data_IF_769911240234
#
_entry.id   IF_769911240234
#
_cell.length_a   1.000
_cell.length_b   1.000
_cell.length_c   1.000
_cell.angle_alpha   90.00
_cell.angle_beta   90.00
_cell.angle_gamma   90.00
#
_symmetry.space_group_name_H-M   'P 1'
#
loop_
_entity.id
_entity.type
_entity.pdbx_description
1 polymer ?
#
# COMPACT_ATOMS: atom_id res chain seq x y z
N UNK A 1 43.27 16.39 54.18
CA UNK A 1 42.28 17.63 54.61
C UNK A 1 41.97 18.56 52.57
N UNK A 2 41.18 18.08 51.91
CA UNK A 2 40.72 18.24 50.59
C UNK A 2 39.80 19.25 50.43
N UNK A 3 40.30 20.57 49.97
CA UNK A 3 39.24 22.04 49.90
C UNK A 3 38.42 21.53 48.52
N UNK A 4 37.11 21.44 48.81
CA UNK A 4 36.52 21.00 47.24
C UNK A 4 36.01 22.77 47.43
N UNK A 5 36.29 23.30 46.54
CA UNK A 5 35.75 24.70 45.39
C UNK A 5 35.10 24.85 45.14
N UNK A 6 33.41 25.04 45.11
CA UNK A 6 32.27 24.88 44.46
C UNK A 6 31.77 26.18 43.78
N UNK A 7 32.59 26.43 41.94
CA UNK A 7 32.10 27.49 41.44
C UNK A 7 31.02 27.66 40.87
N UNK A 8 29.87 28.13 41.23
CA UNK A 8 28.02 28.48 40.94
C UNK A 8 28.26 29.31 39.73
N UNK A 9 28.13 29.03 38.51
CA UNK A 9 27.90 29.79 36.93
C UNK A 9 26.06 30.21 37.12
N UNK A 10 26.33 31.18 37.48
CA UNK A 10 24.81 31.65 37.13
C UNK A 10 24.26 31.88 35.78
N UNK A 11 23.39 30.69 35.40
CA UNK A 11 22.78 30.59 34.09
C UNK A 11 21.67 32.04 34.01
N UNK A 12 21.70 32.78 33.73
CA UNK A 12 20.28 33.69 32.98
C UNK A 12 19.65 32.77 32.31
N UNK A 13 18.46 32.21 32.82
CA UNK A 13 17.57 31.55 31.66
C UNK A 13 17.09 32.61 31.27
N UNK A 14 17.17 32.83 29.33
CA UNK A 14 16.21 33.84 29.06
C UNK A 14 15.14 32.87 28.57
N UNK A 15 13.58 33.60 29.22
CA UNK A 15 12.53 32.73 28.68
C UNK A 15 12.57 32.98 27.28
N UNK A 16 12.29 32.39 26.64
CA UNK A 16 11.95 32.30 24.78
C UNK A 16 10.74 32.58 24.90
N UNK A 17 10.32 33.43 23.81
CA UNK A 17 8.54 33.83 24.23
C UNK A 17 7.96 32.82 23.33
N UNK A 18 6.64 32.31 23.74
CA UNK A 18 6.65 31.17 23.58
C UNK A 18 5.98 31.07 21.77
N UNK A 19 6.88 30.00 21.64
CA UNK A 19 6.81 29.51 20.48
C UNK A 19 5.47 29.61 19.77
N UNK A 20 5.00 30.32 18.85
CA UNK A 20 3.57 30.53 17.90
C UNK A 20 3.08 28.79 17.64
N UNK A 21 2.45 27.92 18.33
CA UNK A 21 1.75 26.96 18.16
C UNK A 21 2.10 26.63 16.51
N UNK A 22 2.81 26.13 15.04
CA UNK A 22 2.79 25.88 14.66
C UNK A 22 1.38 25.41 14.24
N UNK A 23 0.36 26.26 12.92
CA UNK A 23 -0.89 25.61 12.89
C UNK A 23 -1.18 24.08 12.87
N UNK A 24 -1.96 23.45 13.95
CA UNK A 24 -1.96 21.97 13.06
C UNK A 24 -2.76 21.62 11.60
N UNK A 25 -2.65 20.15 11.27
CA UNK A 25 -2.63 19.71 10.03
C UNK A 25 -4.09 20.07 10.21
N UNK A 26 -4.77 20.62 8.84
CA UNK A 26 -6.23 20.22 9.28
C UNK A 26 -7.03 19.57 7.76
N UNK A 27 -7.61 19.59 8.04
CA UNK A 27 -8.65 18.88 6.97
C UNK A 27 -9.56 20.33 6.10
N UNK A 28 -9.44 20.67 5.01
CA UNK A 28 -9.94 21.39 4.13
C UNK A 28 -11.24 20.79 2.75
N UNK A 29 -12.38 21.41 3.01
CA UNK A 29 -13.71 21.25 2.48
C UNK A 29 -13.55 22.27 1.42
N UNK A 30 -13.18 22.35 0.10
CA UNK A 30 -13.30 23.75 -0.77
C UNK A 30 -14.56 23.76 -1.70
N UNK A 31 -15.02 25.05 -1.91
CA UNK A 31 -15.96 25.21 -2.26
C UNK A 31 -16.30 24.48 -3.83
N UNK A 32 -17.83 23.70 -4.54
CA UNK A 32 -17.29 23.66 -5.85
C UNK A 32 -17.00 24.27 -6.71
N UNK A 33 -16.04 23.61 -7.69
CA UNK A 33 -15.59 24.03 -8.52
C UNK A 33 -14.16 24.54 -8.31
N UNK A 34 -13.39 24.83 -6.97
CA UNK A 34 -12.27 25.06 -6.97
C UNK A 34 -11.34 23.91 -7.55
N UNK A 35 -10.29 24.26 -7.72
CA UNK A 35 -8.91 23.70 -8.71
C UNK A 35 -9.05 22.02 -7.49
N UNK A 36 -9.05 22.67 -5.98
CA UNK A 36 -8.42 21.11 -4.93
C UNK A 36 -9.59 20.76 -4.68
N UNK A 37 -10.87 20.81 -5.37
CA UNK A 37 -12.34 20.35 -4.36
C UNK A 37 -12.16 18.75 -4.70
N UNK A 38 -11.41 18.38 -5.66
CA UNK A 38 -11.65 16.49 -5.37
C UNK A 38 -10.33 15.86 -6.49
N UNK A 39 -9.90 15.25 -6.38
CA UNK A 39 -9.07 14.67 -7.65
C UNK A 39 -9.74 13.99 -8.47
N UNK A 40 -9.46 13.17 -9.51
CA UNK A 40 -9.57 12.51 -10.50
C UNK A 40 -10.43 12.06 -10.14
N UNK A 41 -12.36 11.97 -10.35
CA UNK A 41 -12.68 10.98 -10.13
C UNK A 41 -12.60 9.39 -10.94
N UNK A 42 -13.06 8.49 -10.06
CA UNK A 42 -12.15 6.96 -10.39
C UNK A 42 -13.88 6.61 -10.73
N UNK A 43 -14.39 5.51 -11.52
CA UNK A 43 -14.96 4.56 -12.18
C UNK A 43 -15.45 3.47 -11.22
N UNK A 44 -16.64 3.51 -10.88
CA UNK A 44 -17.04 2.35 -9.64
C UNK A 44 -18.42 1.38 -10.73
N UNK A 45 -18.06 0.18 -10.79
CA UNK A 45 -18.73 -0.66 -11.18
C UNK A 45 -20.04 -0.71 -10.42
N UNK A 46 -21.06 -0.73 -11.32
CA UNK A 46 -22.27 -0.19 -10.86
C UNK A 46 -23.17 -2.20 -10.82
N UNK A 47 -23.48 -2.67 -9.92
CA UNK A 47 -24.37 -4.25 -10.04
C UNK A 47 -25.63 -3.78 -10.25
N UNK A 48 -26.38 -4.63 -10.88
CA UNK A 48 -28.06 -4.89 -10.91
C UNK A 48 -28.26 -5.36 -9.99
N UNK A 49 -27.48 -6.27 -9.25
CA UNK A 49 -27.75 -7.55 -7.79
C UNK A 49 -27.15 -6.58 -6.84
N UNK A 50 -28.33 -6.61 -5.91
CA UNK A 50 -28.56 -5.77 -4.40
C UNK A 50 -27.41 -7.04 -3.67
N UNK A 51 -26.37 -6.39 -2.81
CA UNK A 51 -26.02 -7.16 -2.23
C UNK A 51 -26.50 -8.05 -1.10
N UNK A 52 -26.32 -9.36 -0.96
CA UNK A 52 -26.72 -10.17 -0.10
C UNK A 52 -27.29 -9.57 1.40
N UNK A 53 -26.07 -9.04 1.85
CA UNK A 53 -25.96 -8.56 3.40
C UNK A 53 -26.81 -7.05 3.51
N UNK A 54 -27.23 -6.06 2.43
CA UNK A 54 -27.46 -4.84 2.40
C UNK A 54 -29.36 -5.02 2.76
N UNK A 55 -29.93 -4.50 3.69
CA UNK A 55 -31.47 -4.30 4.13
C UNK A 55 -31.97 -3.12 3.36
N UNK A 56 -32.95 -2.77 2.52
CA UNK A 56 -33.80 -1.71 2.28
C UNK A 56 -35.31 -1.34 2.04
N UNK A 57 -35.22 -0.12 2.82
CA UNK A 57 -36.52 0.56 3.45
C UNK A 57 -36.51 1.70 2.74
N UNK A 58 -35.92 2.12 1.76
CA UNK A 58 -36.12 3.09 1.17
C UNK A 58 -37.26 3.50 0.25
N UNK A 59 -37.62 4.32 -0.30
CA UNK A 59 -38.93 4.49 -0.99
C UNK A 59 -38.21 4.85 -2.81
N UNK A 60 -37.26 4.22 -3.05
CA UNK A 60 -37.10 4.70 -4.55
C UNK A 60 -38.38 5.36 -5.30
N UNK A 61 -38.03 6.30 -6.49
CA UNK A 61 -38.54 7.15 -7.35
C UNK A 61 -38.35 6.24 -8.74
N UNK A 62 -37.19 5.40 -8.86
CA UNK A 62 -36.83 4.84 -10.15
C UNK A 62 -37.55 3.58 -10.24
N UNK A 63 -37.30 3.00 -11.47
CA UNK A 63 -37.77 1.56 -11.59
C UNK A 63 -36.38 0.77 -11.37
N UNK A 64 -35.27 1.05 -11.75
CA UNK A 64 -34.32 0.25 -11.84
C UNK A 64 -33.09 1.05 -10.75
N UNK A 65 -32.50 -0.16 -9.90
CA UNK A 65 -31.50 0.45 -9.08
C UNK A 65 -30.42 -0.33 -9.61
N UNK A 66 -28.88 0.45 -9.26
CA UNK A 66 -27.35 -0.28 -9.50
C UNK A 66 -27.19 0.07 -8.01
N UNK A 67 -25.88 -0.82 -7.70
CA UNK A 67 -25.45 -0.99 -6.81
C UNK A 67 -24.34 -1.01 -6.96
N UNK A 68 -22.83 -0.15 -5.83
CA UNK A 68 -21.50 -0.38 -5.20
C UNK A 68 -21.21 -0.39 -3.87
N UNK A 69 -20.68 -1.22 -3.98
CA UNK A 69 -19.76 -0.90 -2.13
C UNK A 69 -18.33 -0.29 -2.53
N UNK A 70 -18.42 0.56 -1.72
CA UNK A 70 -17.15 1.42 -1.77
C UNK A 70 -16.22 0.97 -0.51
N UNK A 71 -14.98 1.36 -0.57
CA UNK A 71 -14.33 1.25 0.90
C UNK A 71 -13.80 2.59 1.09
N UNK A 72 -14.28 3.71 2.08
CA UNK A 72 -13.69 4.38 2.04
C UNK A 72 -13.27 4.77 4.33
N UNK A 73 -11.74 4.01 3.94
CA UNK A 73 -11.37 3.78 5.20
C UNK A 73 -9.81 2.61 5.37
N UNK A 74 -9.48 2.22 6.20
CA UNK A 74 -8.46 0.55 6.06
C UNK A 74 -8.97 -0.15 5.62
N UNK A 75 -8.16 -1.31 5.21
CA UNK A 75 -8.84 -2.18 4.53
C UNK A 75 -9.67 -3.44 5.25
N UNK A 76 -9.54 -3.40 7.04
CA UNK A 76 -10.61 -4.03 7.72
C UNK A 76 -11.84 -2.77 7.82
N UNK A 77 -12.24 -2.16 6.89
CA UNK A 77 -13.20 -1.31 6.91
C UNK A 77 -14.28 -1.74 6.42
N UNK A 78 -15.63 -1.73 6.98
CA UNK A 78 -16.98 -1.95 6.30
C UNK A 78 -16.97 -1.33 5.08
N UNK A 79 -17.47 -1.65 4.21
CA UNK A 79 -17.87 -0.89 2.44
C UNK A 79 -18.86 -0.19 3.14
N UNK A 80 -19.08 1.37 2.40
CA UNK A 80 -20.34 2.04 2.36
C UNK A 80 -21.15 1.68 0.96
N UNK A 81 -22.34 1.11 1.14
CA UNK A 81 -22.98 0.73 -0.14
C UNK A 81 -23.61 2.14 -0.27
N UNK A 82 -23.60 2.49 -1.89
CA UNK A 82 -24.02 3.28 -2.57
C UNK A 82 -25.00 2.64 -3.57
N UNK A 83 -26.47 2.80 -3.67
CA UNK A 83 -27.86 2.76 -4.48
C UNK A 83 -27.22 4.38 -5.58
N UNK A 84 -27.65 4.06 -6.94
CA UNK A 84 -28.02 4.81 -7.55
C UNK A 84 -29.83 4.13 -8.26
N UNK A 85 -30.44 5.06 -7.83
CA UNK A 85 -31.97 5.12 -8.40
C UNK A 85 -32.09 5.52 -9.55
N UNK A 86 -32.31 4.71 -10.74
CA UNK A 86 -32.47 5.53 -11.83
C UNK A 86 -33.89 5.70 -12.53
N UNK A 87 -34.11 7.10 -12.04
CA UNK A 87 -35.65 7.67 -12.54
C UNK A 87 -35.65 7.86 -13.64
N UNK A 88 -34.94 8.23 -14.80
CA UNK A 88 -35.80 8.34 -16.20
C UNK A 88 -33.91 8.70 -17.29
N UNK A 89 -34.25 8.92 -18.09
CA UNK A 89 -32.77 8.82 -18.95
C UNK A 89 -31.60 9.85 -18.73
N UNK A 90 -30.48 9.90 -17.91
CA UNK A 90 -29.62 10.65 -17.47
C UNK A 90 -30.08 11.16 -16.16
N UNK A 91 -31.56 10.95 -15.74
CA UNK A 91 -31.88 11.60 -14.01
C UNK A 91 -31.44 10.10 -12.97
N UNK A 92 -31.31 10.80 -11.96
CA UNK A 92 -30.83 9.41 -10.90
C UNK A 92 -30.76 10.15 -9.59
N UNK A 93 -31.02 9.44 -8.29
CA UNK A 93 -31.36 9.57 -6.92
C UNK A 93 -29.97 8.89 -6.74
N UNK A 94 -29.41 9.49 -5.14
CA UNK A 94 -28.50 8.90 -5.01
C UNK A 94 -28.65 8.31 -3.09
N UNK A 95 -28.24 7.55 -2.98
CA UNK A 95 -28.31 6.83 -1.42
C UNK A 95 -27.35 6.47 -1.08
N UNK A 96 -26.99 7.11 -0.07
CA UNK A 96 -25.37 6.32 0.43
C UNK A 96 -25.20 5.97 1.63
N UNK A 97 -25.19 4.57 2.11
CA UNK A 97 -25.60 4.09 3.34
C UNK A 97 -23.94 4.44 4.41
N UNK A 98 -23.72 6.42 5.04
CA UNK A 98 -22.56 6.58 5.26
C UNK A 98 -22.42 6.32 6.69
N UNK A 99 -23.10 5.66 7.43
CA UNK A 99 -23.06 5.46 8.89
C UNK A 99 -22.46 4.17 8.49
N UNK A 100 -22.86 3.34 7.81
CA UNK A 100 -22.13 1.79 7.25
C UNK A 100 -22.82 0.61 8.38
N UNK A 101 -24.02 0.85 8.83
CA UNK A 101 -25.23 0.51 9.33
C UNK A 101 -25.81 -0.94 8.62
N UNK A 102 -25.36 -1.19 6.99
CA UNK A 102 -26.09 -2.07 6.28
C UNK A 102 -26.99 -1.83 5.70
N UNK A 103 -27.77 -0.60 6.11
CA UNK A 103 -29.18 -0.50 6.04
C UNK A 103 -29.18 0.82 4.86
N UNK A 104 -30.43 0.57 3.88
CA UNK A 104 -30.56 1.63 3.07
C UNK A 104 -32.22 2.38 3.38
N UNK A 105 -32.21 3.33 3.65
CA UNK A 105 -33.78 3.92 4.11
C UNK A 105 -33.20 5.81 3.38
N UNK A 106 -34.82 6.06 3.76
CA UNK A 106 -34.85 7.66 2.96
C UNK A 106 -34.00 8.88 3.50
N UNK A 107 -33.70 8.22 4.77
CA UNK A 107 -32.77 9.20 5.20
C UNK A 107 -31.27 9.49 4.62
N UNK A 108 -30.68 8.11 3.99
CA UNK A 108 -29.74 7.95 3.18
C UNK A 108 -29.45 8.77 2.10
N UNK A 109 -30.86 9.62 1.58
CA UNK A 109 -30.86 10.03 0.38
C UNK A 109 -30.17 11.10 0.41
N UNK A 110 -28.87 11.42 -0.43
CA UNK A 110 -28.16 12.18 -1.31
C UNK A 110 -28.41 13.47 -1.46
N UNK A 111 -28.63 14.88 -1.32
CA UNK A 111 -28.89 15.84 -2.33
C UNK A 111 -28.15 16.40 -3.54
N UNK A 112 -29.02 16.76 -4.19
CA UNK A 112 -27.52 17.14 -5.49
C UNK A 112 -26.51 18.33 -4.76
N UNK A 113 -25.48 18.84 -4.99
CA UNK A 113 -24.42 19.43 -4.71
C UNK A 113 -25.33 21.13 -5.76
N UNK A 114 -25.47 21.88 -5.26
CA UNK A 114 -26.09 23.26 -4.85
C UNK A 114 -25.28 24.09 -5.81
N UNK A 115 -23.88 23.83 -6.45
CA UNK A 115 -23.21 24.51 -7.47
C UNK A 115 -23.59 23.80 -8.49
N UNK A 116 -24.17 22.89 -8.67
CA UNK A 116 -24.67 22.36 -10.44
C UNK A 116 -25.74 23.05 -11.06
N UNK A 117 -25.39 23.22 -11.67
CA UNK A 117 -26.32 24.08 -13.11
C UNK A 117 -27.55 23.18 -13.42
N UNK A 118 -28.92 24.03 -12.79
CA UNK A 118 -29.90 23.41 -13.07
C UNK A 118 -30.02 22.32 -13.95
N UNK A 119 -29.82 22.60 -14.44
CA UNK A 119 -29.98 21.43 -15.74
C UNK A 119 -29.37 20.29 -15.82
N UNK A 120 -28.04 19.92 -15.01
CA UNK A 120 -28.27 18.44 -14.77
C UNK A 120 -27.41 18.13 -13.49
N UNK A 121 -28.34 17.91 -12.45
CA UNK A 121 -27.76 17.10 -11.31
C UNK A 121 -27.28 15.75 -11.00
N UNK A 122 -26.27 16.13 -11.76
CA UNK A 122 -24.96 14.81 -12.11
C UNK A 122 -23.85 14.54 -11.21
N UNK A 123 -24.39 15.45 -9.99
CA UNK A 123 -22.78 15.49 -8.98
C UNK A 123 -23.22 15.60 -7.61
N UNK A 124 -23.31 14.53 -6.28
CA UNK A 124 -23.21 14.71 -5.49
C UNK A 124 -22.39 15.29 -4.28
N UNK A 125 -22.25 15.66 -3.59
CA UNK A 125 -21.13 15.65 -2.49
C UNK A 125 -22.15 15.07 -0.64
N UNK A 126 -21.30 14.76 -0.22
CA UNK A 126 -21.40 14.28 1.52
C UNK A 126 -20.51 13.94 2.14
N UNK A 127 -20.55 14.64 3.54
CA UNK A 127 -19.82 14.07 4.51
C UNK A 127 -19.48 12.83 4.42
N UNK A 128 -18.89 12.23 4.67
CA UNK A 128 -18.37 11.11 5.19
C UNK A 128 -16.91 10.40 5.66
N UNK A 129 -17.12 9.59 7.13
CA UNK A 129 -16.13 9.66 7.75
C UNK A 129 -15.14 9.15 6.92
N UNK A 130 -14.06 8.83 7.75
CA UNK A 130 -12.80 7.53 7.21
C UNK A 130 -12.90 6.61 8.53
N UNK A 131 -12.91 5.41 8.34
CA UNK A 131 -12.79 4.45 8.98
C UNK A 131 -11.82 3.94 8.61
N UNK A 132 -11.02 4.06 10.56
CA UNK A 132 -9.54 3.28 10.38
C UNK A 132 -9.70 2.20 11.56
N UNK A 133 -10.04 0.94 10.81
CA UNK A 133 -9.99 -0.14 12.00
C UNK A 133 -8.29 -0.95 12.86
N UNK A 134 -8.25 -0.61 13.89
CA UNK A 134 -7.11 -1.33 14.78
C UNK A 134 -7.28 -2.39 15.44
N UNK A 135 -7.05 -3.26 15.30
CA UNK A 135 -7.76 -4.39 16.21
C UNK A 135 -9.06 -4.53 16.43
N UNK A 136 -9.62 -4.37 17.77
CA UNK A 136 -10.81 -4.54 17.35
C UNK A 136 -11.49 -2.86 17.75
N UNK A 137 -10.71 -1.54 17.73
CA UNK A 137 -11.58 -0.80 17.46
C UNK A 137 -11.70 0.06 16.49
N UNK A 138 -13.02 0.78 15.97
CA UNK A 138 -12.69 1.66 14.66
C UNK A 138 -12.74 2.90 14.86
N UNK A 139 -12.08 3.96 14.35
CA UNK A 139 -11.81 5.50 14.39
C UNK A 139 -11.87 5.96 13.49
N UNK A 140 -13.22 6.74 13.69
CA UNK A 140 -13.80 7.61 12.83
C UNK A 140 -13.09 9.23 12.23
N UNK A 141 -12.79 9.51 11.18
CA UNK A 141 -12.30 10.52 11.16
C UNK A 141 -13.00 11.45 9.85
N UNK A 142 -13.53 12.87 9.97
CA UNK A 142 -14.02 13.52 9.54
C UNK A 142 -13.70 13.94 8.08
N UNK A 143 -14.12 13.53 6.67
CA UNK A 143 -14.06 13.86 5.47
C UNK A 143 -15.31 13.77 5.09
N UNK A 144 -15.39 14.11 3.50
CA UNK A 144 -16.44 14.48 2.92
C UNK A 144 -16.00 13.62 1.09
N UNK A 145 -16.93 12.94 0.15
CA UNK A 145 -16.58 12.36 -0.79
C UNK A 145 -17.88 12.99 -1.98
N UNK A 146 -16.81 12.82 -2.84
CA UNK A 146 -18.28 13.56 -4.57
C UNK A 146 -18.51 12.29 -5.02
N UNK A 147 -19.90 12.51 -5.40
CA UNK A 147 -20.18 11.16 -7.02
C UNK A 147 -20.12 11.98 -7.63
N UNK A 148 -19.90 11.45 -9.13
CA UNK A 148 -20.23 12.36 -10.44
C UNK A 148 -21.21 10.79 -11.56
N UNK A 149 -21.92 11.07 -11.57
CA UNK A 149 -22.71 10.60 -12.99
C UNK A 149 -22.35 10.96 -14.23
N UNK A 150 -22.24 9.79 -15.17
CA UNK A 150 -21.38 10.31 -15.84
C UNK A 150 -22.32 10.38 -17.33
N UNK A 151 -21.78 10.95 -18.28
CA UNK A 151 -22.62 11.62 -19.11
C UNK A 151 -23.73 10.76 -19.84
N UNK A 152 -23.52 9.51 -19.85
CA UNK A 152 -24.46 8.43 -20.03
C UNK A 152 -25.54 8.05 -19.39
N UNK A 153 -25.11 7.94 -18.25
CA UNK A 153 -26.11 7.50 -16.94
C UNK A 153 -25.60 6.28 -16.83
N UNK A 154 -24.25 5.95 -17.17
CA UNK A 154 -23.80 3.87 -16.91
C UNK A 154 -23.04 4.37 -15.97
N UNK A 155 -21.55 4.70 -15.90
CA UNK A 155 -20.88 5.24 -15.30
C UNK A 155 -21.08 5.97 -14.24
N UNK A 156 -20.75 5.52 -12.84
CA UNK A 156 -20.52 5.98 -11.36
C UNK A 156 -19.17 6.46 -11.42
N UNK A 157 -18.77 7.93 -10.88
CA UNK A 157 -17.56 8.18 -10.86
C UNK A 157 -17.52 8.49 -8.89
N UNK A 158 -16.51 7.86 -8.49
CA UNK A 158 -16.04 8.91 -6.60
C UNK A 158 -15.01 9.36 -6.84
N UNK A 159 -14.89 10.42 -5.88
CA UNK A 159 -13.88 10.93 -5.39
C UNK A 159 -13.64 11.54 -3.82
N UNK A 160 -12.61 11.25 -2.76
CA UNK A 160 -12.43 12.04 -1.92
C UNK A 160 -12.50 13.73 -1.92
N UNK A 161 -13.79 14.29 -1.58
CA UNK A 161 -13.57 15.66 -1.54
C UNK A 161 -12.72 16.39 -0.71
N UNK A 162 -11.99 17.44 -0.94
CA UNK A 162 -11.30 18.40 -0.52
C UNK A 162 -9.45 17.48 -0.29
N UNK A 163 -8.80 18.80 0.66
CA UNK A 163 -7.54 17.88 1.06
C UNK A 163 -7.10 18.53 2.69
N UNK A 164 -5.80 17.67 2.87
CA UNK A 164 -5.70 18.35 3.84
C UNK A 164 -4.24 19.13 3.56
N UNK A 165 -4.12 20.12 4.16
CA UNK A 165 -2.75 20.96 5.01
C UNK A 165 -2.49 21.16 6.09
N UNK A 166 -0.81 21.90 5.62
CA UNK A 166 -0.18 21.82 6.96
C UNK A 166 1.12 22.30 6.52
N UNK A 167 2.00 22.36 7.13
CA UNK A 167 3.37 23.23 6.73
C UNK A 167 4.29 22.17 6.84
N UNK A 168 5.48 22.07 6.00
CA UNK A 168 6.83 21.30 6.44
C UNK A 168 7.92 21.82 6.34
N UNK A 169 8.84 21.68 6.78
CA UNK A 169 10.39 22.25 6.46
C UNK A 169 10.98 21.16 5.64
N UNK A 170 12.17 21.65 4.69
CA UNK A 170 12.83 20.57 3.87
C UNK A 170 13.96 21.13 3.79
N UNK A 171 14.40 19.81 5.09
CA UNK A 171 16.13 20.16 5.25
C UNK A 171 16.72 21.06 6.06
N UNK A 172 17.39 21.56 5.74
CA UNK A 172 18.59 22.41 6.30
C UNK A 172 17.62 24.01 6.25
N UNK A 173 17.07 23.76 5.13
CA UNK A 173 15.84 25.22 4.74
C UNK A 173 14.56 25.41 6.19
N UNK A 174 15.30 26.17 7.40
CA UNK A 174 14.13 26.20 7.89
C UNK A 174 13.07 26.61 7.50
N UNK A 175 13.20 27.54 6.73
CA UNK A 175 11.45 28.14 6.07
C UNK A 175 10.59 27.06 5.93
N UNK A 176 9.33 27.33 6.14
CA UNK A 176 8.46 26.25 5.99
C UNK A 176 7.73 26.88 5.10
N UNK A 177 7.22 25.54 4.18
CA UNK A 177 6.61 25.60 2.93
C UNK A 177 5.25 24.87 3.45
N UNK A 178 4.26 25.75 2.68
CA UNK A 178 2.78 25.38 2.73
C UNK A 178 2.87 23.90 1.78
N UNK A 179 1.96 22.62 2.46
CA UNK A 179 1.25 21.73 2.02
C UNK A 179 0.22 21.59 1.39
N UNK A 180 -0.25 20.65 1.31
CA UNK A 180 -1.59 19.91 0.29
C UNK A 180 -1.72 18.54 -0.15
N UNK A 181 -2.16 17.66 0.58
CA UNK A 181 -2.35 16.40 -0.04
C UNK A 181 -3.98 15.68 -0.13
N UNK A 182 -3.80 15.72 -0.74
CA UNK A 182 -5.16 14.90 -1.85
C UNK A 182 -5.34 13.12 -1.86
N UNK A 183 -6.46 12.60 -1.37
CA UNK A 183 -6.46 11.59 -1.79
C UNK A 183 -6.88 10.91 -3.20
N UNK A 184 -5.65 10.34 -4.04
CA UNK A 184 -5.92 10.07 -5.05
C UNK A 184 -6.86 8.63 -5.96
N UNK A 185 -6.80 7.85 -5.18
CA UNK A 185 -7.61 7.02 -5.43
C UNK A 185 -9.14 6.53 -4.95
N UNK A 186 -9.55 7.91 -3.76
CA UNK A 186 -10.84 8.10 -3.28
C UNK A 186 -11.28 7.14 -2.12
N UNK A 187 -9.96 6.46 -0.78
CA UNK A 187 -10.38 5.79 -0.33
C UNK A 187 -10.72 6.59 1.05
N UNK A 188 -10.06 7.91 1.28
CA UNK A 188 -9.94 8.73 2.10
C UNK A 188 -8.33 8.74 3.00
N UNK A 189 -7.72 7.98 2.77
CA UNK A 189 -6.53 8.17 3.28
C UNK A 189 -5.27 8.62 2.28
N UNK A 190 -4.56 9.25 2.49
CA UNK A 190 -3.32 9.94 1.95
C UNK A 190 -2.15 9.97 2.13
N UNK A 191 -1.64 8.74 1.46
CA UNK A 191 -0.22 7.70 2.35
C UNK A 191 0.09 6.86 0.98
N UNK A 192 -1.03 6.63 0.33
CA UNK A 192 -1.29 5.84 -1.58
C UNK A 192 -0.57 5.96 -2.74
N UNK A 193 0.09 5.44 -3.11
CA UNK A 193 0.85 5.93 -4.28
C UNK A 193 0.36 6.74 -5.57
N UNK A 194 -1.46 6.45 -5.57
CA UNK A 194 -2.11 7.38 -5.81
C UNK A 194 -2.02 8.97 -5.63
N UNK A 195 -1.76 9.10 -4.27
CA UNK A 195 -2.33 9.97 -3.73
C UNK A 195 -1.52 11.22 -3.84
N UNK A 196 -1.47 12.54 -3.83
CA UNK A 196 -0.88 14.09 -4.39
C UNK A 196 -0.68 14.66 -3.49
N UNK A 197 0.83 14.96 -3.38
CA UNK A 197 1.27 15.97 -2.55
C UNK A 197 1.57 17.37 -3.02
N UNK A 198 0.59 18.63 -2.38
CA UNK A 198 1.59 19.45 -3.49
C UNK A 198 2.61 20.60 -1.99
N UNK A 199 3.28 20.91 -2.93
CA UNK A 199 4.46 22.19 -1.75
C UNK A 199 4.25 23.13 -2.53
N UNK A 200 4.14 24.54 -2.10
CA UNK A 200 4.27 25.53 -2.18
C UNK A 200 5.99 25.68 -2.51
N UNK A 201 7.23 25.06 -3.09
CA UNK A 201 8.09 25.29 -2.98
C UNK A 201 8.93 27.02 -3.59
N UNK A 202 8.13 27.75 -3.92
CA UNK A 202 8.62 29.03 -4.16
C UNK A 202 7.92 29.87 -3.20
N UNK A 203 7.14 29.76 -2.24
CA UNK A 203 6.59 30.19 -1.03
C UNK A 203 5.62 31.50 -1.88
N UNK A 204 5.33 31.44 -2.97
CA UNK A 204 4.00 32.38 -3.29
C UNK A 204 2.29 32.39 -3.14
N UNK A 205 2.29 30.82 -2.48
CA UNK A 205 0.84 30.57 -1.86
C UNK A 205 0.08 30.29 -3.21
N UNK A 206 1.09 30.09 -4.43
CA UNK A 206 -0.22 29.69 -5.81
C UNK A 206 0.30 27.89 -5.95
N UNK A 207 -0.09 27.33 -6.44
CA UNK A 207 0.05 26.17 -6.92
C UNK A 207 0.24 25.71 -8.18
N UNK A 208 1.05 25.44 -8.63
CA UNK A 208 2.01 25.20 -9.86
C UNK A 208 1.67 23.66 -10.14
N UNK A 209 0.69 23.01 -11.05
CA UNK A 209 0.78 21.77 -11.23
C UNK A 209 2.08 20.98 -11.83
N UNK A 210 2.52 21.77 -12.35
CA UNK A 210 4.07 21.35 -12.97
C UNK A 210 5.06 20.98 -12.51
N UNK A 211 5.30 22.07 -11.38
CA UNK A 211 6.20 21.79 -10.60
C UNK A 211 6.25 21.80 -9.50
N UNK A 212 4.80 21.61 -8.54
CA UNK A 212 4.97 21.48 -7.14
C UNK A 212 3.95 20.43 -7.01
N UNK A 213 3.53 19.57 -7.97
CA UNK A 213 2.43 18.31 -7.56
C UNK A 213 3.40 16.99 -7.49
N UNK A 214 3.14 16.36 -7.05
CA UNK A 214 4.42 14.95 -6.70
C UNK A 214 3.06 14.13 -6.39
N UNK A 215 3.20 12.91 -6.77
CA UNK A 215 2.38 11.60 -6.20
C UNK A 215 3.39 11.32 -4.91
N UNK A 216 2.46 10.75 -3.62
CA UNK A 216 2.95 10.59 -2.94
C UNK A 216 4.19 8.80 -3.37
N UNK A 217 5.09 9.30 -2.36
CA UNK A 217 5.99 8.07 -2.69
C UNK A 217 7.14 7.79 -1.26
N UNK A 218 7.31 6.77 -1.04
CA UNK A 218 8.26 7.07 0.41
C UNK A 218 10.00 7.99 0.18
N UNK A 219 10.15 8.31 -0.92
CA UNK A 219 11.59 9.11 -1.37
C UNK A 219 10.90 10.21 -2.67
N UNK A 220 10.94 11.45 -2.22
CA UNK A 220 10.60 12.50 -2.97
C UNK A 220 12.57 13.21 -3.54
N UNK A 221 12.39 13.46 -4.74
CA UNK A 221 13.29 14.17 -5.39
C UNK A 221 12.75 15.90 -5.86
N UNK A 222 13.32 16.78 -4.64
CA UNK A 222 13.00 17.87 -4.95
C UNK A 222 13.87 18.80 -4.67
N UNK A 223 14.34 20.03 -5.85
CA UNK A 223 15.35 20.63 -6.20
C UNK A 223 16.68 19.86 -6.47
N UNK A 224 16.46 18.89 -6.86
CA UNK A 224 17.75 17.94 -7.48
C UNK A 224 17.98 17.30 -5.74
N UNK A 225 17.63 17.16 -5.07
CA UNK A 225 17.56 16.40 -3.40
C UNK A 225 16.75 15.83 -2.93
N UNK A 226 17.16 14.38 -2.43
CA UNK A 226 16.22 13.71 -2.09
C UNK A 226 15.76 13.39 -0.16
N UNK A 227 14.54 13.38 -0.61
CA UNK A 227 13.74 13.28 0.69
C UNK A 227 13.17 12.14 1.46
N UNK A 228 12.99 11.41 2.46
CA UNK A 228 12.37 10.29 2.77
C UNK A 228 11.27 10.89 3.84
N UNK A 229 9.79 10.82 3.49
CA UNK A 229 8.90 11.36 3.28
C UNK A 229 8.09 10.52 4.71
N UNK A 230 8.14 10.82 5.89
CA UNK A 230 7.46 10.22 7.05
C UNK A 230 5.72 10.70 7.20
N UNK A 231 5.00 9.88 7.03
CA UNK A 231 3.70 10.38 6.97
C UNK A 231 2.68 9.44 7.63
N UNK A 232 2.10 10.00 8.47
CA UNK A 232 0.98 8.92 8.77
C UNK A 232 -0.37 8.55 7.31
N UNK A 233 -1.15 7.89 7.70
CA UNK A 233 -2.14 7.38 7.01
C UNK A 233 -3.36 8.58 6.85
N UNK A 234 -4.11 8.99 7.79
CA UNK A 234 -5.13 10.23 7.79
C UNK A 234 -4.70 11.30 7.15
N UNK A 235 -2.98 11.59 7.03
CA UNK A 235 -2.11 12.99 6.46
C UNK A 235 -2.35 14.03 7.70
N UNK A 236 -2.36 13.67 9.13
CA UNK A 236 -2.40 14.71 9.98
C UNK A 236 -0.69 14.87 10.36
N UNK A 237 0.48 13.93 9.80
CA UNK A 237 1.45 14.20 9.84
C UNK A 237 2.52 14.13 8.69
N UNK A 238 3.02 15.02 8.26
CA UNK A 238 4.38 14.89 7.14
C UNK A 238 5.59 15.40 7.32
N UNK A 239 6.36 14.22 7.42
CA UNK A 239 7.76 15.58 7.41
C UNK A 239 8.87 14.55 6.59
N UNK A 240 10.27 15.73 6.07
CA UNK A 240 10.56 15.56 5.16
C UNK A 240 11.65 15.50 5.28
N UNK A 241 13.05 14.15 5.60
CA UNK A 241 13.83 14.02 6.27
C UNK A 241 15.26 13.64 4.97
N UNK A 242 16.14 14.60 5.25
CA UNK A 242 16.79 14.87 3.78
C UNK A 242 18.09 13.52 4.10
N UNK A 243 17.79 12.75 2.62
CA UNK A 243 18.61 11.45 2.24
C UNK A 243 19.62 11.68 1.98
N UNK A 244 20.41 11.57 3.00
CA UNK A 244 22.28 12.13 3.40
C UNK A 244 22.81 10.32 2.99
N UNK A 245 22.97 11.06 1.80
CA UNK A 245 24.37 9.40 1.40
C UNK A 245 23.57 8.47 0.67
N UNK A 246 24.14 7.74 -0.37
CA UNK A 246 23.75 6.94 -0.89
C UNK A 246 25.00 5.35 -0.61
N UNK A 247 24.88 4.41 -0.81
CA UNK A 247 25.20 3.39 -1.49
C UNK A 247 24.73 2.34 -2.74
N UNK A 248 25.59 1.69 -3.26
CA UNK A 248 25.70 0.54 -4.54
C UNK A 248 25.43 -0.42 -3.80
N UNK A 249 24.06 -1.42 -4.13
CA UNK A 249 23.49 -2.36 -4.32
C UNK A 249 24.00 -3.62 -6.11
N UNK A 250 24.46 -4.33 -5.62
CA UNK A 250 24.28 -5.95 -6.41
C UNK A 250 24.11 -6.66 -6.06
N UNK A 251 23.21 -7.60 -7.46
CA UNK A 251 23.17 -8.69 -6.70
C UNK A 251 24.22 -9.57 -6.97
N UNK A 252 24.86 -10.61 -6.20
CA UNK A 252 25.63 -11.67 -6.55
C UNK A 252 25.52 -13.29 -5.93
N UNK A 253 24.39 -13.92 -7.04
CA UNK A 253 23.95 -15.37 -6.78
C UNK A 253 25.08 -16.45 -6.80
N UNK A 254 25.44 -17.53 -5.54
CA UNK A 254 25.97 -18.65 -5.30
C UNK A 254 25.38 -19.41 -5.63
N UNK A 255 24.55 -19.60 -6.89
CA UNK A 255 23.93 -20.49 -6.91
C UNK A 255 24.43 -22.09 -7.83
N UNK A 256 23.90 -23.48 -7.83
CA UNK A 256 24.76 -24.63 -8.82
C UNK A 256 24.00 -24.38 -10.24
N UNK A 257 24.73 -24.12 -10.84
CA UNK A 257 24.26 -23.52 -12.13
C UNK A 257 24.32 -22.37 -12.88
N UNK A 258 23.95 -22.72 -14.28
CA UNK A 258 24.16 -21.40 -14.78
C UNK A 258 22.77 -20.26 -14.75
N UNK A 259 22.95 -19.37 -13.90
CA UNK A 259 22.11 -18.17 -13.89
C UNK A 259 22.01 -17.22 -15.00
N UNK A 260 20.72 -17.85 -15.92
CA UNK A 260 20.43 -16.66 -17.39
C UNK A 260 19.81 -15.47 -16.84
N UNK A 261 18.77 -15.26 -16.40
CA UNK A 261 18.17 -13.87 -15.16
C UNK A 261 18.11 -14.48 -13.82
N UNK A 262 18.23 -13.20 -13.32
CA UNK A 262 17.97 -12.90 -11.58
C UNK A 262 17.85 -11.59 -11.49
N UNK A 263 16.52 -11.35 -10.68
CA UNK A 263 15.69 -10.22 -10.68
C UNK A 263 15.57 -9.99 -8.93
N UNK A 264 15.51 -8.70 -8.18
CA UNK A 264 14.91 -9.04 -7.12
C UNK A 264 14.57 -7.41 -6.97
N UNK A 265 13.82 -7.52 -5.73
CA UNK A 265 13.10 -6.28 -5.12
C UNK A 265 13.58 -6.43 -4.02
N UNK A 266 14.02 -5.13 -3.25
CA UNK A 266 14.58 -4.59 -2.15
C UNK A 266 13.71 -3.37 -1.50
N UNK A 267 13.47 -3.72 -0.32
CA UNK A 267 12.22 -2.97 0.14
C UNK A 267 13.80 -2.37 1.55
N UNK A 268 13.39 -1.15 1.66
CA UNK A 268 13.86 -0.32 2.73
C UNK A 268 13.24 -0.20 4.09
N UNK A 269 13.82 -0.07 5.03
CA UNK A 269 13.10 0.25 6.50
C UNK A 269 12.47 1.89 6.35
N UNK A 270 12.54 2.18 5.58
CA UNK A 270 11.75 3.38 5.12
C UNK A 270 10.53 3.39 4.12
N UNK A 271 10.59 1.80 3.67
CA UNK A 271 9.24 1.47 2.70
C UNK A 271 10.05 1.98 0.81
N UNK A 272 10.88 2.29 0.85
CA UNK A 272 11.66 2.79 -0.32
C UNK A 272 11.73 1.37 -1.08
N UNK A 273 11.57 1.16 -2.34
CA UNK A 273 11.87 0.01 -2.84
C UNK A 273 12.55 -0.02 -4.10
N UNK A 274 13.75 -1.15 -4.58
CA UNK A 274 14.52 -1.00 -5.90
C UNK A 274 14.31 -2.16 -6.60
N UNK A 275 14.16 -1.58 -7.60
CA UNK A 275 14.56 -3.81 -8.39
C UNK A 275 16.29 -3.25 -9.06
N UNK A 276 16.79 -4.80 -8.91
CA UNK A 276 17.66 -5.09 -8.80
C UNK A 276 17.95 -6.17 -9.75
N UNK A 277 18.98 -6.39 -11.07
CA UNK A 277 19.57 -7.14 -12.11
C UNK A 277 20.66 -7.92 -11.91
N UNK A 278 21.27 -9.01 -11.87
CA UNK A 278 22.03 -9.26 -11.92
C UNK A 278 23.16 -8.53 -12.89
N UNK A 279 23.44 -7.92 -13.67
CA UNK A 279 24.56 -7.21 -14.29
C UNK A 279 23.98 -5.78 -14.36
N UNK A 280 23.14 -5.45 -13.75
CA UNK A 280 23.01 -3.88 -12.88
C UNK A 280 23.67 -3.69 -11.27
N UNK A 281 24.13 -2.33 -11.32
CA UNK A 281 23.50 -2.15 -9.84
C UNK A 281 23.33 -0.88 -9.19
N UNK A 282 22.23 -0.91 -8.56
CA UNK A 282 21.40 -0.11 -7.47
C UNK A 282 22.06 0.95 -6.63
N UNK A 283 21.65 2.16 -7.25
CA UNK A 283 22.08 3.30 -6.48
C UNK A 283 21.01 3.48 -5.48
N UNK A 284 21.15 3.07 -3.86
CA UNK A 284 20.46 3.16 -3.08
C UNK A 284 20.38 3.93 -1.75
N UNK A 285 19.70 4.86 -0.97
CA UNK A 285 19.53 5.58 0.15
C UNK A 285 20.75 4.41 1.16
N UNK A 286 21.21 5.09 1.93
CA UNK A 286 21.51 4.68 3.55
C UNK A 286 20.46 4.18 4.20
N UNK A 287 20.64 3.04 4.55
CA UNK A 287 19.98 2.73 5.51
C UNK A 287 19.63 0.93 5.60
N UNK A 288 19.02 0.54 6.32
CA UNK A 288 18.73 -1.01 5.74
C UNK A 288 18.17 -1.44 5.28
N UNK A 289 17.81 -2.71 4.32
CA UNK A 289 17.02 -3.35 3.20
C UNK A 289 16.26 -4.58 3.55
N UNK A 290 15.79 -5.26 2.81
CA UNK A 290 15.67 -6.95 2.49
C UNK A 290 14.91 -6.78 1.41
N UNK A 291 14.96 -8.03 0.89
CA UNK A 291 14.60 -9.20 -0.22
C UNK A 291 13.18 -9.36 -0.11
N UNK A 292 12.32 -8.65 -0.68
CA UNK A 292 11.05 -8.77 -0.52
C UNK A 292 10.14 -9.89 -1.70
N UNK A 293 10.79 -9.47 -3.51
CA UNK A 293 10.53 -10.71 -4.02
C UNK A 293 11.91 -11.08 -5.03
N UNK A 294 12.38 -12.16 -5.60
CA UNK A 294 13.01 -12.98 -6.64
C UNK A 294 12.86 -13.36 -7.25
N UNK A 295 13.14 -13.73 -8.47
CA UNK A 295 12.73 -14.47 -9.80
C UNK A 295 14.47 -14.79 -10.24
N UNK A 296 14.32 -15.71 -10.16
CA UNK A 296 15.75 -16.52 -10.72
C UNK A 296 15.47 -17.36 -11.90
N UNK A 297 16.06 -17.20 -12.77
CA UNK A 297 16.05 -18.76 -13.96
C UNK A 297 17.89 -19.06 -14.30
N UNK A 298 17.43 -20.56 -14.43
CA UNK A 298 18.77 -21.31 -14.71
C UNK A 298 18.30 -21.73 -15.82
N UNK A 299 20.09 -22.24 -16.93
CA UNK A 299 19.60 -23.19 -17.76
C UNK A 299 19.45 -24.70 -17.39
N UNK A 300 18.93 -25.45 -18.09
CA UNK A 300 18.40 -27.00 -17.64
C UNK A 300 20.07 -27.28 -18.68
N UNK A 301 20.24 -28.51 -17.33
CA UNK A 301 21.65 -29.20 -17.62
C UNK A 301 21.49 -29.87 -18.38
N UNK A 302 20.33 -30.46 -19.01
CA UNK A 302 19.96 -31.43 -19.67
C UNK A 302 19.33 -30.93 -21.25
N UNK A 303 19.78 -29.42 -21.42
CA UNK A 303 19.57 -28.73 -22.95
C UNK A 303 18.37 -28.52 -22.93
N UNK A 304 17.39 -28.87 -22.27
CA UNK A 304 15.39 -28.32 -22.06
C UNK A 304 15.31 -27.05 -21.90
N UNK A 305 14.08 -26.39 -21.85
CA UNK A 305 13.90 -25.32 -21.77
C UNK A 305 14.16 -24.91 -19.99
N UNK A 306 14.90 -23.75 -19.92
CA UNK A 306 15.18 -22.88 -18.72
C UNK A 306 14.12 -23.21 -17.35
N UNK A 307 14.60 -23.18 -16.20
CA UNK A 307 13.92 -23.04 -15.45
C UNK A 307 13.63 -21.94 -14.60
N UNK A 308 12.35 -21.17 -14.00
CA UNK A 308 12.23 -19.79 -13.88
C UNK A 308 11.38 -20.21 -12.30
N UNK A 309 11.81 -19.76 -11.51
CA UNK A 309 11.44 -19.38 -10.14
C UNK A 309 11.51 -17.95 -9.02
N UNK A 310 10.19 -17.75 -8.63
CA UNK A 310 10.00 -16.64 -8.14
C UNK A 310 9.36 -17.27 -6.72
N UNK A 311 9.93 -16.48 -5.93
CA UNK A 311 9.67 -16.17 -4.53
C UNK A 311 9.65 -14.74 -3.86
N UNK A 312 8.78 -15.02 -3.03
CA UNK A 312 8.32 -13.91 -2.10
C UNK A 312 8.50 -13.87 -0.50
N UNK A 313 7.96 -12.77 0.13
CA UNK A 313 8.04 -12.93 1.60
C UNK A 313 6.98 -12.85 1.95
N UNK A 314 6.30 -14.25 2.61
CA UNK A 314 4.94 -14.16 3.17
C UNK A 314 4.82 -14.20 4.33
N UNK A 315 5.85 -13.59 5.55
CA UNK A 315 6.28 -13.80 6.71
C UNK A 315 6.07 -14.78 7.36
N UNK A 316 6.33 -15.97 6.91
CA UNK A 316 6.00 -17.48 7.71
C UNK A 316 7.53 -17.67 8.49
N UNK A 317 8.83 -16.91 8.09
CA UNK A 317 10.39 -17.10 8.44
C UNK A 317 10.59 -16.36 9.39
N UNK A 318 9.46 -15.83 10.54
CA UNK A 318 10.11 -15.10 11.22
C UNK A 318 10.72 -13.32 11.20
N UNK A 319 11.35 -12.88 11.69
CA UNK A 319 11.66 -11.47 11.53
C UNK A 319 12.71 -11.94 10.10
N UNK A 320 12.59 -10.92 9.27
CA UNK A 320 13.75 -10.77 7.77
C UNK A 320 14.56 -10.63 8.09
N UNK A 321 15.78 -10.80 7.48
CA UNK A 321 16.97 -10.24 7.00
C UNK A 321 17.64 -9.08 6.65
N UNK A 322 18.07 -7.89 7.52
CA UNK A 322 17.95 -7.17 7.17
C UNK A 322 19.54 -6.43 6.68
N UNK A 323 19.95 -5.89 5.26
CA UNK A 323 21.02 -5.47 4.84
C UNK A 323 21.30 -4.13 5.30
N UNK A 324 22.50 -3.68 6.16
CA UNK A 324 22.90 -2.33 6.19
C UNK A 324 23.74 -1.96 4.79
N UNK A 325 23.41 -0.86 4.55
CA UNK A 325 24.01 -0.13 3.22
C UNK A 325 24.62 1.15 4.00
N UNK A 326 25.77 1.58 3.73
CA UNK A 326 25.94 2.55 4.21
C UNK A 326 26.73 3.90 2.93
N UNK A 327 26.60 4.92 3.76
CA UNK A 327 27.37 5.88 2.73
C UNK A 327 28.89 5.53 2.04
N UNK A 328 28.63 5.66 0.45
CA UNK A 328 29.10 5.36 -0.72
C UNK A 328 29.74 3.93 -0.57
N UNK A 329 29.55 3.18 0.25
CA UNK A 329 29.62 1.49 0.24
C UNK A 329 28.96 0.61 -0.98
N UNK A 330 29.65 -0.05 -1.17
CA UNK A 330 29.02 -0.85 -2.49
C UNK A 330 28.34 -2.01 -1.68
N UNK A 331 27.39 -2.65 -1.73
CA UNK A 331 27.28 -4.27 -1.27
C UNK A 331 26.77 -5.17 -1.98
N UNK A 332 27.25 -6.59 -2.16
CA UNK A 332 26.78 -7.17 -2.97
C UNK A 332 25.83 -8.64 -2.22
N UNK A 333 24.89 -8.39 -2.64
CA UNK A 333 23.88 -9.52 -1.97
C UNK A 333 23.60 -10.51 -2.83
N UNK A 334 23.50 -11.79 -1.66
CA UNK A 334 22.83 -13.08 -2.53
C UNK A 334 21.65 -13.33 -1.86
N UNK A 335 20.59 -12.98 -2.97
CA UNK A 335 19.04 -13.13 -2.90
C UNK A 335 18.81 -14.70 -2.31
N UNK A 336 19.29 -15.74 -2.99
CA UNK A 336 19.05 -16.94 -2.61
C UNK A 336 19.68 -17.32 -1.71
N UNK A 337 21.03 -17.34 -1.25
CA UNK A 337 21.29 -18.14 0.20
C UNK A 337 21.10 -19.61 -0.23
N UNK A 338 21.00 -19.98 1.60
CA UNK A 338 21.41 -21.27 1.34
C UNK A 338 19.64 -21.35 1.79
N UNK A 339 19.37 -21.89 0.56
CA UNK A 339 17.74 -22.78 0.19
C UNK A 339 17.43 -23.74 1.42
N UNK A 340 16.61 -23.67 2.17
CA UNK A 340 15.67 -24.53 3.00
C UNK A 340 14.81 -25.16 2.40
N UNK A 341 14.71 -26.49 2.42
CA UNK A 341 13.33 -27.04 2.75
C UNK A 341 12.67 -26.81 4.33
N UNK A 342 11.49 -26.77 4.23
CA UNK A 342 10.59 -27.12 5.65
C UNK A 342 9.18 -27.80 5.08
N UNK A 343 8.80 -28.45 5.59
CA UNK A 343 7.44 -29.55 5.90
C UNK A 343 7.43 -29.41 7.05
N UNK A 344 5.87 -28.70 6.56
CA UNK A 344 4.77 -28.53 7.90
C UNK A 344 3.40 -29.36 8.00
N UNK A 345 3.15 -29.81 8.94
CA UNK A 345 2.19 -30.71 8.83
C UNK A 345 0.74 -29.28 9.34
N UNK A 346 -0.75 -29.70 8.61
CA UNK A 346 -1.80 -29.44 8.85
C UNK A 346 -1.91 -29.64 10.35
N UNK A 347 -3.00 -28.31 11.12
CA UNK A 347 -3.23 -28.78 12.23
C UNK A 347 -3.98 -30.05 13.14
N UNK A 348 -4.60 -30.68 11.79
CA UNK A 348 -5.66 -31.86 12.16
C UNK A 348 -3.83 -33.13 12.17
N UNK A 349 -3.22 -33.00 11.53
CA UNK A 349 -2.40 -34.02 11.49
C UNK A 349 -1.49 -34.44 12.87
N UNK A 350 -1.93 -33.56 14.07
CA UNK A 350 -1.36 -33.56 15.19
C UNK A 350 -2.31 -34.82 15.93
N UNK A 351 -3.82 -35.22 15.37
CA UNK A 351 -4.94 -35.84 15.84
C UNK A 351 -4.46 -37.03 15.07
N UNK A 352 -4.04 -36.98 13.81
CA UNK A 352 -3.78 -38.24 12.73
C UNK A 352 -4.00 -39.39 13.29
N UNK A 353 -4.61 -40.66 13.28
CA UNK A 353 -4.48 -42.14 13.72
C UNK A 353 -3.65 -42.80 12.94
N UNK A 354 -3.29 -43.95 13.07
CA UNK A 354 -2.80 -45.05 12.32
C UNK A 354 -3.42 -45.73 11.32
N UNK A 355 -3.56 -45.71 10.27
CA UNK A 355 -4.51 -45.28 8.62
C UNK A 355 -5.31 -44.53 8.44
N UNK A 356 -4.89 -43.31 8.50
CA UNK A 356 -5.48 -42.33 8.38
C UNK A 356 -4.56 -41.20 7.55
N UNK A 357 -5.11 -40.30 6.57
CA UNK A 357 -4.24 -39.35 5.60
C UNK A 357 -3.60 -38.10 6.77
N UNK A 358 -2.78 -38.18 6.27
CA UNK A 358 -1.45 -37.01 6.82
C UNK A 358 -1.49 -35.65 5.55
N UNK A 359 -2.14 -34.53 6.59
CA UNK A 359 -1.87 -33.44 5.07
C UNK A 359 -0.67 -32.74 5.70
N UNK A 360 0.67 -32.56 4.88
CA UNK A 360 1.82 -31.65 4.98
C UNK A 360 1.73 -31.25 3.73
N UNK A 361 2.72 -30.06 3.70
CA UNK A 361 2.76 -28.78 2.76
C UNK A 361 4.15 -28.93 2.90
N UNK A 362 4.57 -29.25 1.63
CA UNK A 362 6.26 -28.94 1.77
C UNK A 362 6.66 -27.29 1.16
N UNK A 363 7.53 -26.71 1.72
CA UNK A 363 8.17 -25.21 1.62
C UNK A 363 9.54 -25.15 1.26
N UNK A 364 9.31 -24.29 0.62
CA UNK A 364 10.81 -24.23 -0.27
C UNK A 364 11.40 -22.74 -0.08
N UNK A 365 12.50 -22.59 1.07
CA UNK A 365 12.33 -21.23 1.63
C UNK A 365 14.06 -20.68 0.71
N UNK A 366 13.97 -19.06 0.48
CA UNK A 366 15.61 -18.81 0.55
C UNK A 366 16.04 -18.54 1.50
N UNK A 367 17.38 -18.56 1.52
CA UNK A 367 18.33 -18.28 3.21
C UNK A 367 17.83 -16.54 3.67
N UNK A 368 17.08 -16.05 3.03
CA UNK A 368 16.55 -15.31 3.46
C UNK A 368 15.15 -14.97 4.29
N UNK A 369 14.63 -16.19 4.08
CA UNK A 369 13.18 -16.63 4.41
C UNK A 369 11.67 -16.64 3.28
N UNK A 370 12.40 -15.98 2.01
CA UNK A 370 11.41 -15.83 1.01
C UNK A 370 10.59 -17.24 0.83
N UNK A 371 9.48 -17.40 0.30
CA UNK A 371 8.66 -18.64 0.17
C UNK A 371 8.76 -18.67 -1.50
N UNK A 372 8.68 -19.61 -2.33
CA UNK A 372 8.44 -20.33 -3.42
C UNK A 372 6.91 -20.48 -3.85
N UNK A 373 6.49 -19.52 -4.83
CA UNK A 373 5.43 -19.34 -5.21
C UNK A 373 5.30 -19.87 -6.26
N UNK A 374 5.72 -19.69 -7.23
CA UNK A 374 6.11 -20.55 -8.77
C UNK A 374 7.25 -20.90 -9.38
N UNK A 375 7.08 -22.14 -9.82
CA UNK A 375 8.00 -22.47 -10.53
C UNK A 375 7.58 -22.33 -11.92
N UNK A 376 8.10 -22.76 -12.83
CA UNK A 376 7.83 -22.88 -14.55
C UNK A 376 9.25 -23.05 -15.61
N UNK A 377 8.81 -24.11 -16.20
CA UNK A 377 9.93 -24.20 -17.49
C UNK A 377 9.69 -23.23 -18.60
N UNK A 378 10.32 -22.86 -18.86
CA UNK A 378 10.29 -21.45 -20.58
C UNK A 378 9.67 -19.93 -19.44
N UNK A 379 9.28 -19.56 -20.79
CA UNK A 379 8.69 -18.25 -19.98
C UNK A 379 7.47 -17.94 -19.40
N UNK A 380 7.00 -16.87 -18.55
CA UNK A 380 5.65 -16.58 -18.12
C UNK A 380 4.89 -16.38 -19.45
N UNK A 381 5.12 -16.21 -20.69
CA UNK A 381 4.06 -16.24 -21.89
C UNK A 381 3.73 -17.66 -22.22
N UNK A 382 4.56 -18.41 -22.04
CA UNK A 382 4.46 -19.64 -22.31
C UNK A 382 5.03 -20.79 -21.46
N UNK A 383 4.56 -20.74 -20.48
CA UNK A 383 5.01 -21.77 -19.44
C UNK A 383 4.73 -23.58 -19.76
N UNK A 384 5.90 -23.82 -19.79
CA UNK A 384 5.85 -25.89 -19.89
C UNK A 384 5.63 -26.07 -18.61
N UNK A 385 4.91 -26.94 -18.38
CA UNK A 385 4.73 -28.33 -17.68
C UNK A 385 4.53 -28.07 -16.32
N UNK A 386 3.75 -27.45 -15.91
CA UNK A 386 3.44 -26.53 -14.49
C UNK A 386 3.55 -27.99 -13.49
N UNK A 387 2.64 -29.08 -14.01
CA UNK A 387 2.10 -30.24 -13.09
C UNK A 387 3.26 -30.78 -12.80
N UNK A 388 4.86 -30.60 -13.18
CA UNK A 388 5.64 -31.27 -13.17
C UNK A 388 6.38 -31.20 -12.00
N UNK A 389 6.40 -29.81 -10.95
CA UNK A 389 7.34 -28.73 -10.05
C UNK A 389 6.66 -29.06 -8.58
N UNK A 390 7.12 -29.88 -8.03
CA UNK A 390 7.05 -29.59 -6.66
C UNK A 390 7.89 -30.32 -6.05
N UNK A 391 7.61 -31.00 -4.69
CA UNK A 391 8.35 -31.72 -3.49
C UNK A 391 7.82 -33.05 -3.49
N UNK A 392 8.50 -34.16 -3.54
CA UNK A 392 8.25 -35.35 -2.96
C UNK A 392 8.53 -35.48 -1.43
N UNK A 393 7.79 -35.59 -1.16
CA UNK A 393 7.83 -35.91 0.65
C UNK A 393 7.37 -37.25 1.35
N UNK A 394 8.22 -37.75 1.44
CA UNK A 394 8.32 -39.20 2.36
C UNK A 394 8.29 -39.48 3.81
N UNK A 395 7.31 -40.03 4.41
CA UNK A 395 7.31 -40.15 5.43
C UNK A 395 7.56 -41.34 5.67
N UNK A 396 8.13 -41.27 6.87
CA UNK A 396 9.14 -42.70 7.20
C UNK A 396 9.30 -43.11 8.76
N UNK A 397 9.76 -44.01 9.11
CA UNK A 397 10.15 -44.79 10.18
C UNK A 397 10.73 -43.87 10.91
N UNK A 398 11.38 -43.99 12.30
CA UNK A 398 12.51 -43.93 13.14
C UNK A 398 13.75 -44.17 12.61
N UNK A 399 13.13 -45.37 11.84
CA UNK A 399 14.51 -46.05 11.47
C UNK A 399 15.00 -45.57 10.11
N UNK A 400 14.14 -45.04 9.19
CA UNK A 400 14.50 -44.10 7.82
C UNK A 400 14.00 -44.72 6.66
N UNK A 401 12.93 -46.34 7.34
CA UNK A 401 12.31 -46.92 6.30
C UNK A 401 11.28 -45.80 5.54
N UNK A 402 10.80 -46.00 4.16
CA UNK A 402 9.70 -45.67 3.60
C UNK A 402 8.27 -45.88 3.83
N UNK A 403 7.15 -45.14 4.84
CA UNK A 403 6.02 -45.65 4.71
C UNK A 403 5.11 -44.96 4.29
N UNK A 404 5.40 -44.23 3.02
CA UNK A 404 4.71 -43.79 2.29
C UNK A 404 5.29 -41.76 1.78
N UNK A 405 4.98 -41.57 0.66
CA UNK A 405 5.00 -40.57 -0.17
C UNK A 405 4.14 -39.78 -1.24
N UNK A 406 4.04 -38.72 -0.80
CA UNK A 406 3.15 -38.13 -1.72
C UNK A 406 3.82 -36.76 -2.77
N UNK A 407 3.46 -36.40 -3.81
CA UNK A 407 4.40 -35.62 -4.60
C UNK A 407 2.91 -34.39 -4.30
N UNK A 408 3.82 -33.02 -4.07
CA UNK A 408 2.66 -31.90 -4.20
C UNK A 408 3.64 -30.70 -4.57
N UNK A 409 2.66 -30.35 -5.43
CA UNK A 409 3.48 -28.45 -5.87
C UNK A 409 4.08 -27.60 -4.50
N UNK A 410 4.63 -26.95 -4.83
CA UNK A 410 5.15 -25.80 -3.27
C UNK A 410 4.24 -25.10 -3.51
N UNK A 411 3.56 -24.51 -1.94
CA UNK A 411 2.53 -23.95 -1.53
C UNK A 411 2.15 -22.85 -2.45
#
# INVERSE_FOLDING_TARGET
MILVLSILLASSLSEDPPAAASPGWRFVLPPAGDGFEHPPFRAIVLSREKPEDVAEKASYRGANRRYAQVRFGSPGSIRVTVVLDEVGPGDAELYVDANRDRRIDDRDRVAPAASSPPQRGRTWRLPLDVAMVEGEHTRMTPRAVAFRLGATGRTLGYAAAGYVEGTVVLGDDSAPRAVRRMDGDGNGLLSDPQDRIWLDLNGDGRWDGASEQFLFATVLNLGGSRYVLRSDTLGTRLAFEPLVGTGTVKLAAKAKGTITELHATLVGRDGSAYGLSADESAVVPVGEYRFSTVSVTLDDPGGGPAWSFLFSDNGAKGDPRWYAVGKDQVRELDPLGALEMAVSAAEDAKSARAGEDLTVQPALYTGDGLLINVGYRGTPASPGAQEAMGATTTLATAGGEAIGSAHSGFA
#
